data_IF_349985635822
#
_entry.id   IF_349985635822
#
_cell.length_a   1.000
_cell.length_b   1.000
_cell.length_c   1.000
_cell.angle_alpha   90.00
_cell.angle_beta   90.00
_cell.angle_gamma   90.00
#
_symmetry.space_group_name_H-M   'P 1'
#
loop_
_entity.id
_entity.type
_entity.pdbx_description
1 polymer ?
#
# COMPACT_ATOMS: atom_id res chain seq x y z
N UNK A 1 -3.89 2.94 -1.43
CA UNK A 1 -4.55 1.74 -2.22
C UNK A 1 -4.39 0.42 -1.53
N UNK A 2 -3.49 -0.02 -1.11
CA UNK A 2 -3.52 -1.12 -0.42
C UNK A 2 -4.32 -1.74 0.33
N UNK A 3 -4.61 -0.69 1.74
CA UNK A 3 -5.35 -0.36 2.43
C UNK A 3 -6.86 -0.58 2.48
N UNK A 4 -7.28 -0.56 1.38
CA UNK A 4 -8.48 -0.35 0.62
C UNK A 4 -8.97 -1.17 -0.35
N UNK A 5 -8.45 -2.13 -0.97
CA UNK A 5 -8.57 -3.17 -1.83
C UNK A 5 -9.03 -4.76 -1.47
N UNK A 6 -9.38 -4.59 0.05
CA UNK A 6 -9.95 -6.24 0.59
C UNK A 6 -11.38 -5.77 0.71
N UNK A 7 -11.50 -6.74 1.23
CA UNK A 7 -13.18 -6.73 1.54
C UNK A 7 -13.64 -5.96 2.99
N UNK A 8 -12.64 -5.52 3.42
CA UNK A 8 -12.75 -4.51 4.34
C UNK A 8 -11.59 -3.63 4.34
N UNK A 9 -12.43 -2.03 4.51
CA UNK A 9 -11.73 -0.87 4.54
C UNK A 9 -10.55 -0.92 5.81
N UNK A 10 -9.25 -0.93 5.54
CA UNK A 10 -8.36 -0.66 7.07
C UNK A 10 -7.00 0.92 6.88
N UNK A 11 -7.16 1.02 7.68
CA UNK A 11 -5.65 2.52 8.03
C UNK A 11 -4.77 2.28 7.87
N UNK A 12 -4.01 0.91 7.68
CA UNK A 12 -2.59 0.65 7.50
C UNK A 12 -2.43 0.15 5.99
N UNK A 13 -1.03 0.63 5.06
CA UNK A 13 -0.98 0.22 4.08
C UNK A 13 0.57 -0.62 4.07
N UNK A 14 0.98 -0.38 5.55
CA UNK A 14 2.17 -1.33 5.39
C UNK A 14 2.42 -1.76 6.87
N UNK A 15 3.75 -3.19 7.40
CA UNK A 15 3.31 -3.30 8.45
C UNK A 15 5.10 -4.22 8.02
N UNK A 16 5.50 -3.71 9.37
CA UNK A 16 7.39 -3.87 9.81
C UNK A 16 7.37 -4.93 11.18
N UNK A 17 8.58 -5.42 10.89
CA UNK A 17 8.80 -5.52 12.39
C UNK A 17 9.97 -5.25 13.02
N UNK A 18 10.31 -4.77 13.97
CA UNK A 18 11.12 -4.11 15.63
C UNK A 18 11.80 -4.89 15.64
N UNK A 19 13.22 -4.68 15.44
CA UNK A 19 14.08 -5.50 16.02
C UNK A 19 15.52 -4.71 16.99
N UNK A 20 15.83 -5.25 18.37
CA UNK A 20 16.49 -4.41 18.94
C UNK A 20 17.67 -5.32 19.45
N UNK A 21 19.12 -4.91 18.91
CA UNK A 21 20.19 -6.04 18.72
C UNK A 21 21.01 -5.47 20.49
N UNK A 22 21.71 -6.39 20.43
CA UNK A 22 22.32 -6.62 22.23
C UNK A 22 22.65 -5.10 22.86
N UNK A 23 23.16 -4.20 21.98
CA UNK A 23 23.61 -3.06 22.10
C UNK A 23 22.45 -1.73 22.25
N UNK A 24 20.92 -2.74 22.17
CA UNK A 24 19.97 -1.37 22.10
C UNK A 24 19.75 -0.89 20.93
N UNK A 25 20.60 -1.17 19.91
CA UNK A 25 19.96 -0.36 18.50
C UNK A 25 18.95 -0.74 18.12
N UNK A 26 17.72 0.11 17.45
CA UNK A 26 16.42 -0.31 16.98
C UNK A 26 16.62 -0.49 15.25
N UNK A 27 15.99 -1.56 15.00
CA UNK A 27 15.87 -1.15 13.37
C UNK A 27 14.49 -1.56 12.71
N UNK A 28 14.56 -1.33 12.25
CA UNK A 28 12.53 -2.12 11.05
C UNK A 28 13.11 -2.85 9.81
N UNK A 29 12.59 -4.12 10.06
CA UNK A 29 12.96 -5.53 9.29
C UNK A 29 11.88 -5.16 8.13
N UNK A 30 11.70 -4.48 6.99
CA UNK A 30 10.66 -4.44 6.42
C UNK A 30 10.74 -5.18 5.03
N UNK A 31 9.56 -5.27 4.17
CA UNK A 31 9.66 -5.70 2.36
C UNK A 31 9.03 -4.21 1.47
N UNK A 32 9.74 -3.21 1.17
CA UNK A 32 9.07 -2.56 0.21
C UNK A 32 8.87 -2.74 -1.11
N UNK A 33 7.61 -2.11 -1.94
CA UNK A 33 7.50 -2.54 -3.36
C UNK A 33 8.76 -2.57 -4.18
N UNK A 34 9.39 -1.03 -4.05
CA UNK A 34 10.63 -0.78 -4.82
C UNK A 34 12.17 -1.78 -4.72
N UNK A 35 12.48 -2.55 -3.27
CA UNK A 35 13.38 -3.12 -3.04
C UNK A 35 13.31 -4.21 -2.40
N UNK A 36 12.16 -5.00 -2.17
CA UNK A 36 11.85 -6.34 -1.51
C UNK A 36 12.33 -5.84 0.14
N UNK A 37 12.95 -6.92 0.36
CA UNK A 37 13.32 -7.21 2.20
C UNK A 37 14.43 -6.12 2.57
N UNK A 38 13.82 -5.39 3.18
CA UNK A 38 15.44 -4.55 3.56
C UNK A 38 15.69 -4.26 5.38
N UNK A 39 16.29 -3.54 5.47
CA UNK A 39 16.52 -3.50 6.71
C UNK A 39 16.97 -1.93 7.24
N UNK A 40 16.51 -0.97 8.01
CA UNK A 40 16.72 0.51 7.94
C UNK A 40 16.58 0.57 10.11
N UNK A 41 17.49 1.65 10.22
CA UNK A 41 17.59 2.22 11.60
C UNK A 41 16.36 2.50 12.23
N UNK A 42 15.42 2.63 13.02
CA UNK A 42 14.52 2.50 13.10
C UNK A 42 14.35 4.36 13.30
N UNK A 43 15.89 5.17 13.96
CA UNK A 43 15.88 6.95 13.40
C UNK A 43 15.44 6.79 12.35
N UNK A 44 16.15 6.46 10.99
CA UNK A 44 15.37 6.59 9.55
C UNK A 44 14.07 5.67 9.33
N UNK A 45 13.77 5.04 9.68
CA UNK A 45 12.42 4.77 9.29
C UNK A 45 11.19 5.93 9.81
N UNK A 46 11.47 6.12 10.94
CA UNK A 46 10.77 7.58 11.72
C UNK A 46 10.57 8.77 10.95
N UNK A 47 11.90 9.17 10.44
CA UNK A 47 12.20 10.69 9.67
C UNK A 47 11.49 10.68 8.05
N UNK A 48 10.67 9.01 7.91
CA UNK A 48 10.75 9.29 6.40
C UNK A 48 9.39 9.35 5.99
N UNK A 49 8.46 10.22 6.57
CA UNK A 49 7.02 10.62 6.20
C UNK A 49 6.12 9.79 6.47
N UNK A 50 6.39 9.02 7.63
CA UNK A 50 5.14 8.34 8.27
C UNK A 50 3.77 9.62 8.55
N UNK A 51 2.99 9.41 8.69
CA UNK A 51 1.69 10.12 8.48
C UNK A 51 0.90 9.30 9.84
N UNK A 52 1.34 8.19 10.19
CA UNK A 52 0.38 7.43 11.50
C UNK A 52 1.19 6.29 11.33
N UNK A 53 1.58 6.02 12.41
CA UNK A 53 2.00 4.65 13.04
C UNK A 53 1.76 3.83 13.93
N UNK A 54 1.56 2.74 14.47
CA UNK A 54 0.72 2.17 15.95
C UNK A 54 1.96 0.94 16.22
N UNK A 55 2.49 0.67 17.15
CA UNK A 55 3.12 -0.46 17.94
C UNK A 55 2.52 -1.39 18.17
N UNK A 56 2.40 -2.35 17.93
CA UNK A 56 1.96 -3.66 18.46
C UNK A 56 2.73 -4.60 18.99
N UNK A 57 2.77 -4.97 20.37
CA UNK A 57 3.66 -5.98 20.82
C UNK A 57 2.86 -7.32 20.84
N UNK A 58 3.32 -8.47 20.64
CA UNK A 58 3.04 -9.96 21.08
C UNK A 58 2.88 -10.21 22.24
N UNK A 59 1.53 -10.84 23.21
CA UNK A 59 1.62 -11.12 24.55
C UNK A 59 3.04 -12.22 24.84
N UNK A 60 3.36 -12.62 23.91
CA UNK A 60 4.52 -13.80 24.50
C UNK A 60 5.82 -13.09 23.98
N UNK A 61 6.24 -11.57 24.80
CA UNK A 61 7.67 -11.22 24.55
C UNK A 61 8.46 -12.04 24.18
N UNK A 62 8.83 -13.27 24.65
CA UNK A 62 10.13 -14.36 23.88
C UNK A 62 9.98 -14.52 22.49
N UNK A 63 8.64 -15.07 22.41
CA UNK A 63 8.46 -15.05 20.83
C UNK A 63 8.73 -14.03 20.27
N UNK A 64 8.31 -13.16 20.37
CA UNK A 64 8.30 -11.60 19.95
C UNK A 64 9.62 -11.75 19.53
N UNK A 65 10.53 -11.63 20.28
CA UNK A 65 11.77 -11.39 20.17
C UNK A 65 12.81 -12.15 19.68
N UNK A 66 12.83 -13.49 20.00
CA UNK A 66 12.88 -14.43 18.31
C UNK A 66 12.48 -14.40 17.13
N UNK A 67 11.22 -13.83 17.12
CA UNK A 67 10.90 -13.69 15.64
C UNK A 67 11.43 -12.46 15.01
N UNK A 68 11.64 -11.55 15.87
CA UNK A 68 12.40 -10.22 15.24
C UNK A 68 14.00 -10.40 14.85
N UNK A 69 14.74 -10.95 16.01
CA UNK A 69 15.93 -12.29 15.27
C UNK A 69 16.31 -12.48 14.31
N UNK A 70 15.45 -13.63 14.59
CA UNK A 70 15.21 -14.51 13.47
C UNK A 70 14.91 -13.81 11.42
N UNK A 71 14.19 -12.82 11.95
CA UNK A 71 13.70 -12.66 9.94
C UNK A 71 14.99 -11.42 10.08
N UNK A 72 15.35 -10.34 11.16
CA UNK A 72 16.35 -9.78 11.07
C UNK A 72 17.82 -10.42 10.48
N UNK A 73 18.22 -11.56 11.36
CA UNK A 73 19.03 -12.34 10.17
C UNK A 73 19.07 -13.20 9.07
N UNK A 74 17.29 -13.52 8.90
CA UNK A 74 17.24 -14.15 7.40
C UNK A 74 17.44 -12.83 6.13
N UNK A 75 16.96 -11.48 6.51
CA UNK A 75 16.70 -10.12 5.28
C UNK A 75 18.49 -10.19 5.46
N UNK A 76 19.35 -9.89 6.69
CA UNK A 76 21.01 -9.95 6.52
C UNK A 76 21.52 -10.86 5.50
N UNK A 77 21.34 -11.75 5.64
CA UNK A 77 21.60 -12.92 4.78
C UNK A 77 21.19 -12.84 2.89
N UNK A 78 20.13 -12.14 2.92
CA UNK A 78 20.06 -11.83 1.38
C UNK A 78 20.37 -10.40 1.29
N UNK A 79 20.91 -9.37 1.53
CA UNK A 79 21.08 -8.00 1.71
C UNK A 79 22.86 -8.29 1.64
N UNK A 80 23.32 -9.29 2.17
CA UNK A 80 25.01 -9.39 1.64
C UNK A 80 25.22 -10.33 1.00
N UNK A 81 24.09 -10.82 -0.02
CA UNK A 81 24.71 -12.17 -0.75
C UNK A 81 24.94 -13.29 -0.28
N UNK A 82 24.73 -13.85 1.00
CA UNK A 82 24.58 -14.82 1.36
C UNK A 82 23.93 -15.67 1.17
N UNK A 83 22.55 -15.41 1.12
CA UNK A 83 21.54 -15.67 0.33
C UNK A 83 20.52 -14.98 -0.90
N UNK A 84 19.93 -15.63 -1.90
CA UNK A 84 19.42 -14.93 -2.58
C UNK A 84 18.79 -13.75 -2.25
N UNK A 85 18.79 -12.76 -3.37
CA UNK A 85 18.03 -11.57 -2.93
C UNK A 85 16.56 -11.70 -2.72
N UNK A 86 15.69 -11.22 -1.55
CA UNK A 86 14.05 -11.44 -1.66
C UNK A 86 13.55 -9.84 -1.71
N UNK A 87 13.07 -10.41 -3.36
CA UNK A 87 11.95 -9.48 -3.88
C UNK A 87 10.38 -9.08 -3.14
N UNK A 88 9.61 -8.10 -3.00
CA UNK A 88 8.40 -8.19 -3.28
C UNK A 88 7.57 -8.75 -3.49
N UNK A 89 6.24 -9.51 -3.24
CA UNK A 89 5.51 -10.54 -3.54
C UNK A 89 4.14 -9.70 -3.94
N UNK A 90 3.97 -8.99 -5.21
CA UNK A 90 3.13 -8.94 -5.83
C UNK A 90 1.76 -9.56 -5.78
N UNK A 91 2.26 -10.58 -5.66
CA UNK A 91 1.09 -11.94 -5.84
C UNK A 91 0.22 -11.68 -4.72
N UNK A 92 0.60 -11.08 -3.09
CA UNK A 92 -0.11 -11.30 -2.30
C UNK A 92 -0.52 -12.40 -1.97
N UNK A 93 -0.16 -13.88 -2.28
CA UNK A 93 -0.23 -15.05 -1.75
C UNK A 93 0.10 -15.35 -0.35
N UNK A 94 -0.14 -15.66 0.37
CA UNK A 94 0.78 -15.86 1.86
C UNK A 94 1.25 -17.11 1.60
N UNK A 95 1.20 -17.97 1.12
CA UNK A 95 2.36 -19.26 1.20
C UNK A 95 3.69 -19.14 0.07
N UNK A 96 4.87 -19.54 0.75
CA UNK A 96 5.72 -19.84 0.06
C UNK A 96 7.01 -18.58 0.67
N UNK A 97 7.87 -18.60 0.46
CA UNK A 97 8.93 -17.31 1.30
C UNK A 97 10.03 -17.34 -0.05
N UNK A 98 9.66 -16.94 -1.12
CA UNK A 98 10.29 -16.94 -1.95
C UNK A 98 10.55 -15.53 -2.26
N UNK A 99 9.61 -14.91 -1.99
CA UNK A 99 9.50 -13.35 -1.97
C UNK A 99 8.29 -12.95 -0.89
N UNK A 100 8.64 -11.40 -0.30
CA UNK A 100 8.12 -10.99 0.36
C UNK A 100 7.14 -10.21 0.19
N UNK A 101 5.52 -9.82 0.29
CA UNK A 101 5.15 -8.16 1.06
C UNK A 101 4.98 -8.42 2.86
N UNK A 102 4.78 -7.05 2.83
CA UNK A 102 5.30 -6.08 4.17
C UNK A 102 4.76 -7.21 5.16
N UNK A 103 3.27 -7.30 5.27
CA UNK A 103 2.79 -8.32 6.44
C UNK A 103 2.77 -9.85 6.27
N UNK A 104 3.24 -10.70 5.28
CA UNK A 104 3.89 -11.75 4.82
C UNK A 104 5.19 -11.55 5.65
N UNK A 105 6.39 -11.06 5.64
CA UNK A 105 7.74 -10.65 6.39
C UNK A 105 7.24 -10.94 7.94
N UNK A 106 6.56 -10.46 8.08
CA UNK A 106 5.66 -10.53 9.66
C UNK A 106 5.40 -11.96 10.10
N UNK A 107 4.18 -12.35 9.08
CA UNK A 107 4.09 -13.72 9.03
C UNK A 107 5.19 -14.44 9.23
N UNK A 108 5.89 -15.02 8.06
CA UNK A 108 7.39 -15.71 8.16
C UNK A 108 8.08 -15.56 9.50
N UNK A 109 8.63 -14.29 10.33
CA UNK A 109 9.26 -13.91 11.18
C UNK A 109 8.03 -14.97 12.46
N UNK A 110 7.19 -15.08 12.96
CA UNK A 110 6.65 -15.38 13.80
C UNK A 110 6.61 -17.12 13.38
N UNK A 111 6.08 -17.79 12.05
CA UNK A 111 6.58 -18.71 11.68
C UNK A 111 8.05 -19.41 12.25
N UNK A 112 9.17 -18.63 11.39
CA UNK A 112 9.83 -19.40 12.08
C UNK A 112 10.34 -19.76 13.41
N UNK A 113 9.65 -18.52 14.42
CA UNK A 113 10.10 -18.22 15.86
C UNK A 113 9.38 -19.41 16.91
N UNK A 114 8.09 -20.07 15.89
CA UNK A 114 7.46 -20.92 16.57
C UNK A 114 7.16 -22.14 15.93
N UNK A 115 8.15 -22.05 15.09
CA UNK A 115 7.77 -23.28 14.60
C UNK A 115 7.08 -24.28 14.04
N UNK A 116 6.26 -22.78 12.86
CA UNK A 116 4.93 -23.50 12.34
C UNK A 116 3.45 -23.00 13.49
N UNK A 117 3.64 -23.31 14.65
CA UNK A 117 2.91 -23.25 15.74
C UNK A 117 1.75 -21.56 15.69
N UNK A 118 2.66 -20.87 15.02
CA UNK A 118 2.03 -19.76 15.31
C UNK A 118 1.92 -19.00 13.38
N UNK A 119 0.50 -18.82 13.13
CA UNK A 119 0.57 -18.59 11.88
C UNK A 119 -0.30 -17.56 11.56
N UNK A 120 0.26 -16.52 11.27
CA UNK A 120 -0.54 -14.84 11.02
C UNK A 120 -1.50 -14.69 9.34
N UNK A 121 -2.66 -14.11 9.57
CA UNK A 121 -3.28 -13.82 10.76
C UNK A 121 -4.26 -14.81 10.96
N UNK A 122 -5.15 -14.48 12.25
CA UNK A 122 -6.07 -15.49 12.48
C UNK A 122 -7.32 -15.40 11.66
N UNK A 123 -7.50 -13.84 10.95
CA UNK A 123 -9.00 -13.33 10.80
C UNK A 123 -8.03 -12.58 9.34
N UNK A 124 -7.67 -13.53 8.09
CA UNK A 124 -7.38 -13.04 6.64
C UNK A 124 -8.20 -11.91 5.80
N UNK A 125 -7.92 -10.73 5.56
CA UNK A 125 -8.59 -10.21 4.29
C UNK A 125 -8.68 -10.82 3.12
N UNK A 126 -10.02 -10.77 2.61
CA UNK A 126 -10.62 -11.50 1.01
C UNK A 126 -10.70 -10.32 -0.33
N UNK A 127 -10.48 -11.35 -0.73
CA UNK A 127 -10.36 -10.19 -2.50
C UNK A 127 -11.79 -10.80 -3.03
N UNK A 128 -12.81 -10.70 -2.63
CA UNK A 128 -14.19 -10.89 -3.22
C UNK A 128 -14.83 -9.86 -4.02
N UNK A 129 -14.05 -8.67 -4.32
CA UNK A 129 -14.65 -7.79 -5.59
C UNK A 129 -14.98 -8.45 -7.01
N UNK A 130 -16.29 -7.82 -7.30
CA UNK A 130 -16.87 -8.17 -8.74
C UNK A 130 -15.95 -7.41 -9.75
N UNK A 131 -15.52 -6.53 -9.44
CA UNK A 131 -14.23 -5.85 -10.35
C UNK A 131 -13.14 -6.43 -10.01
N UNK A 132 -12.52 -7.05 -10.70
CA UNK A 132 -11.04 -7.45 -10.57
C UNK A 132 -9.76 -6.52 -11.63
N UNK A 133 -10.39 -5.80 -12.22
CA UNK A 133 -9.54 -4.78 -13.14
C UNK A 133 -8.67 -4.29 -12.57
N UNK A 134 -8.21 -3.73 -11.56
CA UNK A 134 -7.43 -3.07 -11.08
C UNK A 134 -6.06 -3.83 -10.55
N UNK A 135 -6.91 -4.70 -9.39
CA UNK A 135 -5.87 -5.99 -8.59
C UNK A 135 -5.53 -6.95 -9.84
N UNK A 136 -5.94 -7.53 -10.70
CA UNK A 136 -5.87 -8.61 -12.03
C UNK A 136 -4.53 -7.82 -12.56
N UNK A 137 -4.14 -6.08 -12.36
CA UNK A 137 -3.42 -5.38 -13.14
C UNK A 137 -2.45 -5.25 -12.28
N UNK A 138 -2.23 -5.18 -10.98
CA UNK A 138 -0.81 -4.97 -10.02
C UNK A 138 -0.61 -6.11 -9.58
N UNK A 139 -1.36 -7.27 -10.30
CA UNK A 139 -0.46 -8.53 -10.00
C UNK A 139 -0.93 -9.63 -8.88
N UNK A 140 -1.85 -9.13 -8.23
CA UNK A 140 -2.42 -9.93 -7.14
C UNK A 140 -3.49 -11.23 -7.49
N UNK A 141 -2.53 -12.76 -6.83
CA UNK A 141 -3.70 -14.07 -7.14
C UNK A 141 -4.12 -14.47 -6.21
N UNK A 142 -3.85 -13.97 -5.06
CA UNK A 142 -4.44 -14.27 -3.49
C UNK A 142 -6.19 -13.95 -3.85
N UNK A 143 -6.84 -15.21 -3.48
CA UNK A 143 -7.67 -14.65 -2.83
C UNK A 143 -8.14 -14.29 -0.93
N UNK A 144 -7.16 -14.98 -0.55
CA UNK A 144 -7.13 -14.62 0.79
C UNK A 144 -5.66 -13.85 1.37
N UNK A 145 -5.40 -13.02 2.17
CA UNK A 145 -3.95 -12.65 2.26
C UNK A 145 -3.94 -11.67 3.54
N UNK A 146 -2.64 -11.45 4.28
CA UNK A 146 -2.91 -11.14 5.16
C UNK A 146 -2.58 -9.66 4.73
N UNK A 147 -3.29 -8.64 5.22
CA UNK A 147 -3.58 -7.55 4.80
C UNK A 147 -2.46 -6.49 6.32
N UNK A 148 -1.85 -5.55 5.59
CA UNK A 148 -1.40 -4.92 7.07
C UNK A 148 -2.34 -4.74 8.33
N UNK A 149 -3.97 -4.04 8.13
CA UNK A 149 -4.59 -3.57 9.37
C UNK A 149 -5.35 -4.80 9.60
N UNK A 150 -4.87 -5.99 9.18
CA UNK A 150 -5.33 -7.47 10.05
C UNK A 150 -5.03 -7.67 11.02
N UNK A 151 -3.76 -7.22 11.42
CA UNK A 151 -2.76 -7.32 12.98
C UNK A 151 -3.77 -6.21 13.81
N UNK A 152 -4.81 -5.64 13.49
CA UNK A 152 -5.49 -4.72 14.45
C UNK A 152 -6.36 -5.79 15.55
N UNK A 153 -6.60 -7.28 14.71
CA UNK A 153 -7.59 -7.65 14.96
C UNK A 153 -7.12 -9.53 15.62
N UNK A 154 -5.57 -9.25 15.69
CA UNK A 154 -5.16 -10.41 15.99
C UNK A 154 -5.00 -10.40 18.07
N UNK A 155 -5.66 -11.37 18.65
CA UNK A 155 -5.82 -11.22 19.80
C UNK A 155 -4.50 -11.69 20.39
N UNK A 156 -3.55 -11.98 19.95
CA UNK A 156 -2.57 -11.99 20.33
C UNK A 156 -1.33 -10.81 20.71
N UNK A 157 -1.77 -9.88 19.83
CA UNK A 157 -1.19 -8.31 19.74
C UNK A 157 -2.08 -7.40 20.73
N UNK A 158 -1.03 -6.79 21.34
CA UNK A 158 -1.53 -5.67 22.19
C UNK A 158 -1.07 -4.03 21.31
N UNK A 159 -1.97 -2.99 21.78
CA UNK A 159 -1.45 -2.28 21.12
C UNK A 159 -0.47 -1.22 22.19
N UNK A 160 0.55 -0.85 21.88
CA UNK A 160 1.42 -0.04 23.11
C UNK A 160 1.98 1.04 22.71
N UNK A 161 2.04 1.68 21.48
CA UNK A 161 2.14 3.15 21.45
C UNK A 161 1.45 3.41 20.14
N UNK A 162 1.34 4.20 19.35
CA UNK A 162 0.51 5.33 18.48
C UNK A 162 1.43 6.34 18.67
N UNK A 163 1.71 7.45 16.82
CA UNK A 163 2.18 8.35 16.66
C UNK A 163 1.59 8.77 15.65
N UNK A 164 1.07 9.80 15.33
CA UNK A 164 0.59 10.94 14.31
C UNK A 164 1.07 12.25 13.65
N UNK A 165 1.62 12.79 13.01
CA UNK A 165 1.48 13.68 12.44
C UNK A 165 0.37 14.52 11.83
N UNK A 166 -0.53 15.22 12.43
CA UNK A 166 -1.55 16.37 12.16
C UNK A 166 -0.77 17.00 11.32
N UNK A 167 -0.01 17.48 10.69
CA UNK A 167 -0.13 18.39 9.58
C UNK A 167 -0.04 17.51 8.37
N UNK A 168 -0.23 16.10 8.28
CA UNK A 168 -0.70 15.32 7.11
C UNK A 168 -1.36 14.73 7.10
N UNK A 169 -2.15 14.11 8.09
CA UNK A 169 -3.03 12.93 8.38
C UNK A 169 -4.47 13.82 7.75
N UNK A 170 -4.58 14.94 7.45
CA UNK A 170 -6.40 15.24 6.73
C UNK A 170 -5.87 15.01 4.95
N UNK A 171 -4.47 15.41 4.39
CA UNK A 171 -4.40 15.07 3.27
C UNK A 171 -4.58 13.45 2.73
N UNK A 172 -3.74 12.95 3.83
CA UNK A 172 -3.55 11.08 3.85
C UNK A 172 -5.03 10.60 4.14
N UNK A 173 -5.92 11.58 4.65
CA UNK A 173 -7.99 11.07 4.94
C UNK A 173 -8.50 11.24 3.35
N UNK A 174 -8.03 12.37 2.55
CA UNK A 174 -8.49 12.84 1.95
C UNK A 174 -8.40 11.56 0.66
N UNK A 175 -6.77 11.06 0.54
CA UNK A 175 -7.04 10.20 -0.24
C UNK A 175 -6.75 8.85 0.03
N UNK A 176 -7.46 8.57 1.01
CA UNK A 176 -7.98 7.40 1.41
C UNK A 176 -9.95 7.52 0.84
N UNK A 177 -10.61 8.68 1.37
CA UNK A 177 -11.70 8.83 0.87
C UNK A 177 -11.63 8.54 -0.69
N UNK A 178 -10.74 9.20 -1.26
CA UNK A 178 -10.81 8.88 -2.58
C UNK A 178 -10.74 7.55 -3.41
N UNK A 179 -9.38 7.27 -2.59
CA UNK A 179 -9.55 5.78 -3.44
C UNK A 179 -10.53 4.69 -2.51
N UNK A 180 -11.16 4.84 -2.05
CA UNK A 180 -12.57 4.70 -1.24
C UNK A 180 -13.81 4.50 -2.52
N UNK A 181 -14.04 5.74 -3.00
CA UNK A 181 -14.48 5.81 -3.71
C UNK A 181 -14.60 5.53 -5.34
N UNK A 182 -13.28 5.95 -5.74
CA UNK A 182 -12.19 5.00 -7.12
C UNK A 182 -13.25 3.44 -7.00
N UNK A 183 -12.45 2.71 -6.03
CA UNK A 183 -12.66 1.06 -6.07
C UNK A 183 -14.48 0.91 -6.07
N UNK A 184 -15.30 1.69 -5.44
CA UNK A 184 -16.88 1.81 -5.19
C UNK A 184 -17.29 2.01 -6.57
N UNK A 185 -16.67 3.31 -6.95
CA UNK A 185 -17.09 3.39 -8.65
C UNK A 185 -17.13 2.36 -9.72
N UNK A 186 -15.81 1.91 -9.76
CA UNK A 186 -15.55 0.43 -10.05
C UNK A 186 -16.38 -0.91 -10.14
N UNK A 187 -16.85 -0.87 -8.71
CA UNK A 187 -17.89 -2.23 -8.12
C UNK A 187 -19.13 -1.21 -8.87
N UNK A 188 -19.72 -0.01 -8.61
CA UNK A 188 -21.30 -0.24 -8.77
C UNK A 188 -21.63 0.36 -10.08
N UNK A 189 -20.34 1.38 -11.08
CA UNK A 189 -20.58 1.25 -12.37
C UNK A 189 -19.84 0.91 -13.46
N UNK A 190 -19.17 -0.21 -12.75
CA UNK A 190 -18.55 -0.94 -13.80
C UNK A 190 -17.23 0.09 -14.42
N UNK A 191 -16.74 0.93 -13.86
CA UNK A 191 -15.63 2.03 -14.39
C UNK A 191 -14.23 0.69 -14.56
N UNK A 192 -13.26 0.86 -15.74
CA UNK A 192 -12.25 -0.07 -15.71
C UNK A 192 -11.42 0.93 -16.04
N UNK A 193 -9.72 0.40 -15.69
CA UNK A 193 -8.79 1.05 -16.50
C UNK A 193 -8.26 1.05 -17.99
N UNK A 194 -8.51 2.11 -18.71
CA UNK A 194 -8.11 2.15 -20.33
C UNK A 194 -6.70 2.61 -20.11
N UNK A 195 -5.98 2.40 -21.09
CA UNK A 195 -4.59 2.80 -20.74
C UNK A 195 -4.53 3.29 -22.57
N UNK A 196 -4.18 4.55 -22.53
CA UNK A 196 -3.71 5.34 -24.04
C UNK A 196 -2.35 5.00 -24.01
N UNK A 197 -2.17 5.33 -25.09
CA UNK A 197 -0.82 5.14 -25.99
C UNK A 197 0.19 5.57 -25.25
N UNK A 198 0.69 6.78 -24.31
CA UNK A 198 1.51 6.65 -23.66
C UNK A 198 1.59 5.45 -22.14
N UNK A 199 0.78 4.96 -21.77
CA UNK A 199 0.89 4.10 -20.59
C UNK A 199 1.69 2.64 -21.33
N UNK A 200 0.86 2.63 -22.92
CA UNK A 200 1.77 1.75 -23.13
C UNK A 200 2.67 1.89 -23.63
N UNK A 201 3.63 2.66 -23.85
CA UNK A 201 5.04 3.53 -24.50
C UNK A 201 5.61 3.01 -22.54
N UNK A 202 4.88 3.60 -21.54
CA UNK A 202 5.69 3.40 -19.88
C UNK A 202 6.06 1.66 -20.26
N UNK A 203 4.53 1.48 -20.24
CA UNK A 203 5.31 -0.33 -19.84
C UNK A 203 6.44 -1.35 -20.89
N UNK A 204 6.02 -0.60 -22.09
CA UNK A 204 7.35 -1.33 -22.52
C UNK A 204 8.83 -0.85 -22.46
N UNK A 205 9.12 0.18 -22.15
CA UNK A 205 10.08 0.79 -21.57
C UNK A 205 10.54 1.01 -19.56
N UNK A 206 10.10 1.04 -19.19
CA UNK A 206 9.93 0.92 -17.60
C UNK A 206 10.99 0.65 -17.27
N UNK A 207 11.53 -0.61 -17.75
CA UNK A 207 13.30 -0.82 -17.43
C UNK A 207 14.23 0.15 -17.98
N UNK A 208 14.51 0.84 -19.05
CA UNK A 208 14.70 1.81 -19.81
C UNK A 208 15.00 3.10 -19.43
N UNK A 209 13.95 3.33 -18.00
CA UNK A 209 13.41 4.54 -17.96
C UNK A 209 15.03 6.10 -18.41
N UNK A 210 15.78 5.52 -18.07
CA UNK A 210 17.14 6.10 -18.18
C UNK A 210 17.43 7.05 -19.75
N UNK A 211 17.00 6.06 -21.02
CA UNK A 211 16.77 6.30 -22.22
C UNK A 211 15.10 6.71 -22.47
N UNK A 212 14.29 6.89 -22.03
CA UNK A 212 13.08 7.25 -22.15
C UNK A 212 12.90 8.95 -22.68
N UNK A 213 12.31 9.44 -23.30
CA UNK A 213 11.71 10.83 -23.69
C UNK A 213 11.11 11.21 -21.89
N UNK A 214 11.71 12.21 -22.13
CA UNK A 214 11.50 13.44 -20.65
C UNK A 214 9.73 13.54 -20.37
N UNK A 215 8.85 13.18 -21.08
CA UNK A 215 7.49 13.22 -20.72
C UNK A 215 7.33 11.68 -19.87
N UNK A 216 8.03 10.75 -20.51
CA UNK A 216 7.91 9.36 -20.03
C UNK A 216 8.92 9.05 -18.55
N UNK A 217 9.84 9.50 -18.42
CA UNK A 217 10.73 10.09 -17.17
C UNK A 217 9.78 10.81 -16.42
N UNK A 218 8.99 11.79 -16.74
CA UNK A 218 8.27 12.68 -15.35
C UNK A 218 6.88 11.66 -15.09
N UNK A 219 6.25 10.97 -15.87
CA UNK A 219 4.94 10.22 -16.14
C UNK A 219 5.36 9.23 -14.92
N UNK A 220 6.86 8.33 -14.90
CA UNK A 220 7.01 7.82 -13.77
C UNK A 220 7.74 7.88 -12.36
N UNK A 221 8.40 8.68 -12.97
CA UNK A 221 9.17 9.73 -11.50
C UNK A 221 8.35 10.53 -10.46
N UNK A 222 6.76 10.95 -11.24
CA UNK A 222 5.89 11.14 -10.15
C UNK A 222 4.96 9.98 -9.24
N UNK A 223 5.58 9.12 -9.84
CA UNK A 223 4.76 7.53 -9.22
C UNK A 223 5.31 6.87 -8.49
N UNK A 224 6.61 6.10 -9.57
CA UNK A 224 7.42 5.34 -8.59
C UNK A 224 8.80 5.95 -8.45
N UNK A 225 9.42 6.33 -7.63
CA UNK A 225 10.79 7.22 -7.63
C UNK A 225 11.89 6.12 -8.25
N UNK A 226 11.41 4.82 -7.86
CA UNK A 226 12.18 3.92 -8.27
C UNK A 226 11.49 2.38 -8.34
N UNK A 227 11.58 1.88 -9.69
CA UNK A 227 10.87 1.10 -10.40
C UNK A 227 11.51 -0.24 -10.19
N UNK A 228 11.32 -1.60 -9.07
CA UNK A 228 11.70 -2.62 -8.90
C UNK A 228 11.67 -3.19 -10.17
N UNK A 229 12.85 -4.09 -9.91
CA UNK A 229 13.54 -5.24 -11.19
C UNK A 229 12.40 -6.14 -11.44
N UNK A 230 11.62 -6.64 -10.49
CA UNK A 230 10.66 -7.61 -10.43
C UNK A 230 8.87 -7.39 -11.13
N UNK A 231 8.83 -5.91 -10.62
CA UNK A 231 7.90 -5.09 -11.16
C UNK A 231 7.29 -5.03 -12.77
N UNK A 232 5.76 -5.88 -13.10
CA UNK A 232 5.25 -5.77 -14.48
C UNK A 232 5.60 -4.71 -14.75
N UNK A 233 5.57 -4.51 -16.43
CA UNK A 233 4.72 -2.91 -16.89
C UNK A 233 3.20 -3.16 -17.15
N UNK A 234 2.41 -4.37 -16.22
CA UNK A 234 0.71 -3.74 -16.20
C UNK A 234 0.79 -3.27 -14.48
N UNK A 235 1.51 -3.75 -13.88
CA UNK A 235 1.81 -3.45 -12.43
C UNK A 235 2.03 -1.30 -12.91
N UNK A 236 3.34 -1.35 -13.31
CA UNK A 236 3.80 -0.16 -13.32
C UNK A 236 2.78 1.15 -14.10
N UNK A 237 2.11 0.65 -14.80
CA UNK A 237 0.68 0.99 -15.90
C UNK A 237 -0.17 1.71 -15.03
N UNK A 238 -0.79 0.16 -14.18
CA UNK A 238 -1.98 0.66 -13.28
C UNK A 238 -1.67 1.29 -11.85
N UNK A 239 -0.72 1.19 -11.40
CA UNK A 239 -0.25 2.32 -10.23
C UNK A 239 -0.14 3.96 -10.80
N UNK A 240 0.12 4.18 -12.02
CA UNK A 240 0.13 5.49 -12.84
C UNK A 240 -1.13 5.50 -13.14
N UNK A 241 -1.60 4.94 -13.78
CA UNK A 241 -3.59 5.60 -14.16
C UNK A 241 -4.05 5.55 -12.81
N UNK A 242 -3.89 4.73 -11.82
CA UNK A 242 -4.59 5.02 -10.50
C UNK A 242 -4.32 6.70 -9.86
N UNK A 243 -2.94 6.85 -9.86
CA UNK A 243 -2.38 7.99 -9.59
C UNK A 243 -3.26 9.38 -10.62
N UNK A 244 -2.77 9.44 -11.25
CA UNK A 244 -3.01 9.93 -12.21
C UNK A 244 -4.41 10.12 -12.44
N UNK A 245 -5.55 9.19 -11.87
CA UNK A 245 -6.81 9.79 -12.02
C UNK A 245 -7.48 10.26 -10.69
N UNK A 246 -6.33 9.98 -9.18
CA UNK A 246 -7.06 10.66 -7.90
C UNK A 246 -6.39 11.76 -7.69
N UNK A 247 -5.33 12.39 -8.63
CA UNK A 247 -4.35 13.32 -7.81
C UNK A 247 -5.35 14.51 -8.40
N UNK A 248 -5.95 14.73 -9.36
CA UNK A 248 -6.76 15.83 -9.87
C UNK A 248 -7.79 15.91 -8.59
N UNK A 249 -8.70 15.27 -8.22
CA UNK A 249 -9.88 14.83 -7.18
C UNK A 249 -9.18 15.15 -6.11
N UNK A 250 -8.13 14.79 -5.43
CA UNK A 250 -7.42 15.30 -4.09
C UNK A 250 -7.08 16.83 -4.30
N UNK A 251 -6.33 17.60 -5.43
CA UNK A 251 -6.51 18.83 -5.40
C UNK A 251 -7.40 19.70 -5.42
N UNK A 252 -8.46 19.22 -5.94
CA UNK A 252 -9.99 19.75 -5.52
C UNK A 252 -10.25 19.91 -4.38
N UNK A 253 -10.26 18.67 -3.83
CA UNK A 253 -11.00 18.36 -2.31
C UNK A 253 -10.02 19.07 -1.84
N UNK A 254 -8.44 19.06 -2.00
CA UNK A 254 -7.63 20.13 -0.94
C UNK A 254 -8.14 21.40 -0.71
N UNK A 255 -7.99 22.07 -1.95
CA UNK A 255 -8.76 23.68 -2.03
C UNK A 255 -9.77 23.40 -1.56
N UNK A 256 -10.58 22.83 -1.50
CA UNK A 256 -12.22 22.85 -0.58
C UNK A 256 -12.19 23.09 0.34
N UNK A 257 -11.29 21.86 1.32
CA UNK A 257 -11.21 21.31 2.64
C UNK A 257 -10.56 22.57 3.09
N UNK A 258 -9.24 23.32 2.72
CA UNK A 258 -8.95 24.67 3.18
C UNK A 258 -9.53 26.06 2.75
N UNK A 259 -10.92 26.25 2.20
CA UNK A 259 -11.80 26.92 2.20
C UNK A 259 -12.49 26.96 3.39
N UNK A 260 -13.15 25.35 3.42
CA UNK A 260 -13.40 24.92 4.47
C UNK A 260 -13.17 25.11 6.49
N UNK A 261 -11.99 25.16 6.12
CA UNK A 261 -11.16 25.54 7.39
C UNK A 261 -11.18 26.83 7.70
N UNK A 262 -10.75 27.68 7.00
CA UNK A 262 -10.72 29.16 6.81
C UNK A 262 -12.42 29.52 7.29
N UNK A 263 -13.57 29.06 6.78
CA UNK A 263 -14.60 29.73 6.82
C UNK A 263 -14.94 29.50 7.82
N UNK A 264 -15.14 27.88 8.66
CA UNK A 264 -15.47 26.98 10.18
C UNK A 264 -14.64 26.50 10.77
N UNK A 265 -13.53 26.94 10.69
CA UNK A 265 -12.70 25.85 11.75
C UNK A 265 -12.08 24.74 11.62
N UNK A 266 -12.94 23.87 10.90
CA UNK A 266 -13.22 22.30 10.62
C UNK A 266 -13.06 21.78 9.35
N UNK A 267 -12.43 20.56 9.01
CA UNK A 267 -12.27 19.80 7.84
C UNK A 267 -13.18 19.21 7.13
N UNK A 268 -13.29 19.32 6.22
CA UNK A 268 -14.53 18.51 5.18
C UNK A 268 -14.88 17.27 5.99
N UNK A 269 -16.09 16.97 6.10
CA UNK A 269 -16.21 15.95 6.88
C UNK A 269 -16.63 14.37 5.65
N UNK A 270 -16.64 13.62 6.15
CA UNK A 270 -16.60 12.63 5.19
C UNK A 270 -17.63 12.24 4.35
N UNK A 271 -18.82 12.32 4.42
CA UNK A 271 -19.84 13.02 3.76
C UNK A 271 -19.88 13.96 2.89
N UNK A 272 -19.03 15.29 3.24
CA UNK A 272 -19.42 16.11 2.20
C UNK A 272 -18.43 15.80 1.05
N UNK A 273 -16.86 15.35 1.49
CA UNK A 273 -16.11 14.39 0.60
C UNK A 273 -16.73 13.70 -0.35
N UNK A 274 -17.60 12.52 -0.07
CA UNK A 274 -17.93 11.85 -1.10
C UNK A 274 -19.35 12.30 -1.91
N UNK A 275 -20.13 13.46 -1.19
CA UNK A 275 -21.09 14.25 -1.96
C UNK A 275 -20.00 14.60 -2.89
N UNK A 276 -18.98 15.67 -2.87
CA UNK A 276 -18.19 16.49 -4.11
C UNK A 276 -17.81 15.44 -5.14
N UNK A 277 -17.16 14.15 -4.64
CA UNK A 277 -16.58 13.03 -5.35
C UNK A 277 -17.97 12.37 -5.89
N UNK A 278 -19.15 12.05 -6.10
CA UNK A 278 -20.01 11.57 -6.64
C UNK A 278 -20.58 12.81 -7.54
N UNK A 279 -20.57 13.79 -6.69
CA UNK A 279 -20.75 14.88 -8.27
C UNK A 279 -19.88 15.67 -9.64
N UNK A 280 -18.88 15.33 -8.62
CA UNK A 280 -17.49 14.90 -10.03
C UNK A 280 -17.63 13.85 -11.27
N UNK A 281 -18.25 12.46 -9.99
CA UNK A 281 -18.25 11.38 -11.40
C UNK A 281 -19.42 11.78 -12.39
N UNK A 282 -20.38 12.30 -11.81
CA UNK A 282 -21.91 12.35 -12.35
C UNK A 282 -21.65 13.61 -13.45
N UNK A 283 -20.66 14.79 -13.48
CA UNK A 283 -20.13 15.75 -14.13
C UNK A 283 -19.38 15.34 -14.87
N UNK A 284 -18.36 14.51 -15.04
CA UNK A 284 -17.36 13.50 -15.98
C UNK A 284 -17.62 12.56 -16.60
N UNK A 285 -19.10 11.67 -16.17
CA UNK A 285 -19.98 10.69 -16.77
C UNK A 285 -18.73 9.43 -17.10
N UNK A 286 -18.99 9.36 -18.66
CA UNK A 286 -18.47 8.41 -18.85
C UNK A 286 -16.55 8.06 -18.49
N UNK A 287 -16.26 8.95 -18.10
CA UNK A 287 -14.60 8.91 -17.99
C UNK A 287 -13.99 10.00 -16.77
N UNK A 288 -13.24 8.98 -15.96
CA UNK A 288 -12.98 9.77 -14.92
C UNK A 288 -11.49 9.70 -14.93
N UNK A 289 -10.58 10.67 -15.30
CA UNK A 289 -8.91 10.13 -15.76
C UNK A 289 -8.73 9.13 -16.31
N UNK A 290 -8.15 8.01 -16.14
CA UNK A 290 -8.07 6.55 -16.55
C UNK A 290 -9.51 5.70 -16.54
N UNK A 291 -10.41 6.05 -15.41
CA UNK A 291 -11.28 5.16 -15.75
C UNK A 291 -12.37 5.32 -16.36
N UNK A 292 -12.84 4.12 -17.34
CA UNK A 292 -13.80 4.47 -18.44
C UNK A 292 -15.13 3.35 -18.26
N UNK A 293 -15.97 4.11 -18.42
CA UNK A 293 -17.35 2.65 -17.79
C UNK A 293 -18.01 2.84 -19.64
N UNK A 294 -18.95 1.60 -19.57
CA UNK A 294 -19.33 1.26 -20.48
C UNK A 294 -20.89 1.90 -20.65
N UNK A 295 -21.07 1.84 -19.30
CA UNK A 295 -22.76 1.88 -19.28
C UNK A 295 -22.94 3.03 -19.35
N UNK A 296 -24.19 3.50 -19.45
CA UNK A 296 -24.84 4.92 -19.76
C UNK A 296 -24.52 5.52 -18.40
N UNK A 297 -24.28 7.24 -18.68
CA UNK A 297 -24.48 7.23 -17.46
C UNK A 297 -26.00 7.45 -16.62
N UNK A 298 -26.00 8.06 -15.66
CA UNK A 298 -27.36 8.23 -14.95
C UNK A 298 -28.04 9.71 -15.81
#
# INVERSE_FOLDING_TARGET
AIARIGDVDTQFSHLSMIYVDQAGKAFVVESLIEEGAIINTLDYALEHGLGRAVVYRHKDAALAARAAELIHAHVTKSRNGEAPHIYYDFTMVPSGYKELFCSKLVRLAFEMASEGAVVLPSYPTRFDMRNRDFIDRIGVKAIETFAPGDIELEPAFDLVAEWQDYRVTSRLRLQDLIMTKLFAWMEEHDYRFKEDMLVRVVGLFGRLASHLSERVKTFIADVVPKVPDNMTRRTIAAVAMLHRTAQPLLDELTMAETSRIRDTGRPLHAKDVFAHLERRRSELGRTIGYLVTNTPGP
#
